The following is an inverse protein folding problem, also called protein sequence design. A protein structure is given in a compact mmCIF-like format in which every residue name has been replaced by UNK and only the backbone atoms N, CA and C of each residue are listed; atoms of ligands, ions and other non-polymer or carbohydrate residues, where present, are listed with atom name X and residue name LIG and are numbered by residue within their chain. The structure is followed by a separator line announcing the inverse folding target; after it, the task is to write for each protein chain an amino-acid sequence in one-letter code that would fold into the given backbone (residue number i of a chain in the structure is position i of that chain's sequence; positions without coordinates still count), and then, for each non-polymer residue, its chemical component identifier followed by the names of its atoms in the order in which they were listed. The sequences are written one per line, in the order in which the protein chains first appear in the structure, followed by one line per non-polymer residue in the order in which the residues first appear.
data_IF_920679139576
#
_entry.id   IF_920679139576
#
_cell.length_a   1.000
_cell.length_b   1.000
_cell.length_c   1.000
_cell.angle_alpha   90.00
_cell.angle_beta   90.00
_cell.angle_gamma   90.00
#
_symmetry.space_group_name_H-M   'P 1'
#
loop_
_entity.id
_entity.type
_entity.pdbx_description
1 polymer ?
#
# COMPACT_ATOMS: atom_id res chain seq x y z
N UNK A 1 -7.79 35.15 5.15
CA UNK A 1 -6.73 34.99 4.27
C UNK A 1 -6.34 34.30 3.42
N UNK A 2 -6.33 34.38 2.10
CA UNK A 2 -5.49 34.55 1.37
C UNK A 2 -4.71 33.42 0.92
N UNK A 3 -5.19 32.75 -0.04
CA UNK A 3 -4.62 31.40 -0.90
C UNK A 3 -2.82 31.93 -1.17
N UNK A 4 -2.04 32.16 -0.55
CA UNK A 4 -0.66 32.69 -0.62
C UNK A 4 0.05 31.30 -0.61
N UNK A 5 0.28 30.67 -2.03
CA UNK A 5 1.11 29.45 -1.24
C UNK A 5 1.50 29.36 -2.67
N UNK A 6 2.23 27.89 -3.13
CA UNK A 6 2.70 27.02 -4.44
C UNK A 6 1.49 25.78 -4.19
N UNK A 7 0.30 25.60 -5.19
CA UNK A 7 -0.60 25.20 -5.17
C UNK A 7 -0.02 24.09 -6.64
N UNK A 8 -0.64 22.87 -6.50
CA UNK A 8 -0.49 22.03 -7.66
C UNK A 8 -2.12 21.97 -7.72
N UNK A 9 -2.47 21.94 -8.76
CA UNK A 9 -3.51 21.72 -9.62
C UNK A 9 -3.55 20.92 -10.63
N UNK A 10 -4.27 19.35 -10.31
CA UNK A 10 -3.93 18.29 -10.89
C UNK A 10 -4.66 18.23 -11.94
N UNK A 11 -4.33 17.56 -13.12
CA UNK A 11 -4.90 17.64 -14.71
C UNK A 11 -6.37 17.22 -13.99
N UNK A 12 -6.48 16.41 -13.42
CA UNK A 12 -7.81 15.46 -13.37
C UNK A 12 -8.84 16.33 -12.71
N UNK A 13 -8.53 17.17 -12.32
CA UNK A 13 -9.93 18.08 -11.82
C UNK A 13 -10.33 18.02 -10.60
N UNK A 14 -9.42 17.15 -9.89
CA UNK A 14 -9.91 16.76 -8.38
C UNK A 14 -8.85 17.81 -6.81
N UNK A 15 -9.06 17.90 -6.16
CA UNK A 15 -8.91 18.94 -5.34
C UNK A 15 -7.16 19.17 -5.10
N UNK A 16 -6.34 20.71 -5.39
CA UNK A 16 -5.83 21.44 -5.56
C UNK A 16 -5.00 21.37 -4.27
N UNK A 17 -3.78 20.41 -4.16
CA UNK A 17 -2.56 20.53 -2.87
C UNK A 17 -1.80 21.67 -2.95
N UNK A 18 -1.83 21.69 -1.67
CA UNK A 18 -0.90 22.94 -1.51
C UNK A 18 0.40 22.64 -0.79
N UNK A 19 1.63 22.98 -1.63
CA UNK A 19 2.90 22.63 -1.05
C UNK A 19 3.52 23.37 -0.20
N UNK A 20 3.46 23.06 1.69
CA UNK A 20 4.06 23.15 2.44
C UNK A 20 5.17 22.65 2.98
N UNK A 21 5.52 23.22 4.09
CA UNK A 21 6.92 22.46 5.20
C UNK A 21 6.19 21.06 5.20
N UNK A 22 4.96 20.36 5.12
CA UNK A 22 4.55 19.43 5.77
C UNK A 22 4.59 18.06 4.20
N UNK A 23 4.61 18.93 3.31
CA UNK A 23 4.45 18.24 2.06
C UNK A 23 5.57 17.11 1.74
N UNK A 24 5.99 16.29 1.30
CA UNK A 24 7.23 15.31 1.04
C UNK A 24 6.68 14.40 0.21
N UNK A 25 7.40 14.89 -1.02
CA UNK A 25 6.76 14.12 -2.21
C UNK A 25 8.07 12.53 -2.60
N UNK A 26 7.49 11.39 -2.18
CA UNK A 26 7.72 9.79 -2.20
C UNK A 26 8.19 10.36 -3.16
N UNK A 27 9.80 9.41 -3.16
CA UNK A 27 10.33 8.90 -4.77
C UNK A 27 9.50 6.99 -4.16
N UNK A 28 10.01 6.28 -5.04
CA UNK A 28 9.65 4.95 -4.75
C UNK A 28 11.23 4.34 -5.18
N UNK A 29 11.25 3.83 -4.39
CA UNK A 29 12.63 3.23 -3.70
C UNK A 29 12.73 1.54 -4.69
N UNK A 30 12.05 0.67 -4.24
CA UNK A 30 11.82 -0.68 -4.49
C UNK A 30 11.12 -0.99 -4.10
N UNK A 31 10.62 -1.99 -4.71
CA UNK A 31 9.57 -3.86 -4.05
C UNK A 31 10.22 -4.95 -3.74
N UNK A 32 9.86 -4.78 -2.40
CA UNK A 32 10.73 -6.27 -2.15
C UNK A 32 9.29 -7.19 -1.71
N UNK A 33 10.14 -8.33 -1.84
CA UNK A 33 8.96 -9.78 -1.82
C UNK A 33 10.06 -10.96 -1.06
N UNK A 34 9.40 -11.00 -0.10
CA UNK A 34 9.79 -12.23 0.97
C UNK A 34 9.20 -12.99 0.71
N UNK A 35 9.78 -14.63 0.76
CA UNK A 35 8.99 -15.76 1.08
C UNK A 35 9.46 -16.08 2.23
N UNK A 36 8.72 -16.68 3.45
CA UNK A 36 9.12 -17.33 4.85
C UNK A 36 10.00 -17.92 4.62
N UNK A 37 10.31 -18.71 3.70
CA UNK A 37 10.97 -19.80 3.23
C UNK A 37 12.38 -19.79 2.44
N UNK A 38 12.12 -18.84 2.17
CA UNK A 38 13.69 -18.07 1.00
C UNK A 38 14.10 -16.84 1.71
N UNK A 39 15.98 -17.10 1.46
CA UNK A 39 16.45 -17.97 0.80
C UNK A 39 16.96 -19.31 1.68
N UNK A 40 16.74 -19.37 3.04
CA UNK A 40 17.00 -20.31 4.17
C UNK A 40 15.68 -20.71 4.73
N UNK A 41 14.82 -21.70 4.99
CA UNK A 41 13.77 -22.19 5.67
C UNK A 41 13.45 -22.15 7.27
N UNK A 42 15.03 -21.87 7.53
CA UNK A 42 14.85 -21.93 9.34
C UNK A 42 15.11 -20.92 9.59
N UNK A 43 15.26 -19.87 8.94
CA UNK A 43 15.75 -18.40 9.41
C UNK A 43 14.61 -17.58 9.22
N UNK A 44 14.51 -17.31 10.56
CA UNK A 44 12.70 -16.23 10.44
C UNK A 44 12.95 -14.81 9.86
N UNK A 45 14.41 -14.10 10.25
CA UNK A 45 14.78 -12.85 9.62
C UNK A 45 15.13 -13.35 8.30
N UNK A 46 14.62 -12.15 7.43
CA UNK A 46 14.80 -12.04 6.25
C UNK A 46 15.34 -10.50 6.04
N UNK A 47 16.17 -10.43 5.30
CA UNK A 47 17.58 -9.51 5.16
C UNK A 47 17.47 -9.04 3.65
N UNK A 48 17.36 -7.83 3.10
CA UNK A 48 17.71 -7.96 1.58
C UNK A 48 18.50 -6.30 1.49
N UNK A 49 19.94 -6.78 0.62
CA UNK A 49 20.50 -5.33 0.93
C UNK A 49 19.97 -4.40 -0.21
N UNK A 50 19.68 -3.15 -0.33
CA UNK A 50 18.85 -2.37 -1.06
C UNK A 50 19.79 -1.76 -1.17
N UNK A 51 21.38 -0.96 -1.79
CA UNK A 51 21.83 -0.21 -2.53
C UNK A 51 21.41 1.55 -2.00
N UNK A 52 22.06 1.88 -1.39
CA UNK A 52 21.69 3.58 -1.22
C UNK A 52 20.42 3.72 -0.31
N UNK A 53 19.68 2.68 -0.11
CA UNK A 53 18.62 3.03 0.67
C UNK A 53 18.78 4.00 2.36
N UNK A 54 19.95 4.05 2.80
CA UNK A 54 20.38 4.49 4.08
C UNK A 54 20.38 6.43 3.81
N UNK A 55 20.16 6.73 2.22
CA UNK A 55 19.85 8.30 1.99
C UNK A 55 18.46 8.27 1.87
N UNK A 56 17.77 7.52 1.98
CA UNK A 56 16.39 7.97 3.13
C UNK A 56 15.75 7.93 4.07
N UNK A 57 14.79 8.59 4.14
CA UNK A 57 13.75 8.78 5.03
C UNK A 57 12.82 7.57 4.34
N UNK A 58 12.78 6.30 5.31
CA UNK A 58 12.03 5.70 4.74
C UNK A 58 10.49 5.20 4.86
N UNK A 59 9.92 5.16 4.02
CA UNK A 59 8.20 4.55 4.65
C UNK A 59 8.04 3.33 3.87
N UNK A 60 7.50 2.67 4.16
CA UNK A 60 7.22 1.13 4.31
C UNK A 60 6.54 0.59 4.32
N UNK A 61 5.09 0.16 3.18
CA UNK A 61 3.99 -0.09 2.92
C UNK A 61 3.67 -1.79 2.83
N UNK A 62 3.50 -1.92 3.85
CA UNK A 62 3.33 -3.96 3.87
C UNK A 62 1.88 -4.01 3.06
N UNK A 63 1.81 -5.31 2.25
CA UNK A 63 1.22 -6.15 1.83
C UNK A 63 1.57 -7.83 1.87
N UNK A 64 0.00 -8.51 2.68
CA UNK A 64 0.10 -10.07 2.21
C UNK A 64 1.18 -9.76 3.40
N UNK A 65 0.46 -9.86 4.96
CA UNK A 65 1.68 -10.28 5.74
C UNK A 65 1.62 -11.13 6.74
N UNK A 66 0.29 -11.94 6.77
CA UNK A 66 0.01 -13.46 7.16
C UNK A 66 -0.42 -14.28 5.75
N UNK A 67 -0.36 -15.33 6.01
CA UNK A 67 -0.74 -16.57 5.31
C UNK A 67 -0.29 -18.08 5.97
N UNK A 68 -1.80 -18.80 5.53
CA UNK A 68 -1.79 -20.15 5.89
C UNK A 68 -1.74 -21.41 5.15
N UNK A 69 -0.76 -22.22 5.73
CA UNK A 69 -0.72 -23.35 5.18
C UNK A 69 -1.45 -24.85 5.91
N UNK A 70 -0.92 -26.03 5.63
CA UNK A 70 -2.02 -26.97 5.71
C UNK A 70 -1.23 -28.04 5.38
N UNK A 71 -0.64 -28.89 6.59
CA UNK A 71 -0.37 -30.24 6.54
C UNK A 71 -0.68 -31.42 7.29
N UNK A 72 -1.68 -32.04 7.37
CA UNK A 72 -1.98 -32.54 8.94
C UNK A 72 -3.03 -32.04 9.66
N UNK A 73 -2.74 -30.60 9.93
CA UNK A 73 -2.75 -29.17 10.65
C UNK A 73 -3.01 -27.93 9.66
N UNK A 74 -3.45 -27.12 10.27
CA UNK A 74 -3.53 -25.84 9.53
C UNK A 74 -2.43 -25.15 10.51
N UNK A 75 -1.20 -24.33 9.26
CA UNK A 75 -0.64 -23.74 10.25
C UNK A 75 -0.29 -21.79 10.04
N UNK A 76 0.18 -21.14 10.43
CA UNK A 76 -0.02 -19.80 10.34
C UNK A 76 1.33 -19.18 9.80
N UNK A 77 1.47 -18.50 9.03
CA UNK A 77 2.71 -18.02 8.88
C UNK A 77 2.69 -15.82 8.44
N UNK A 78 3.06 -15.79 9.72
CA UNK A 78 2.90 -14.18 9.79
C UNK A 78 3.95 -13.37 10.28
N UNK A 79 4.22 -11.91 9.69
CA UNK A 79 5.07 -11.10 9.66
C UNK A 79 5.15 -10.05 10.82
N UNK A 80 5.88 -10.45 11.99
CA UNK A 80 5.31 -9.70 13.46
C UNK A 80 5.94 -8.12 13.08
N UNK A 81 7.35 -8.06 12.48
CA UNK A 81 7.57 -6.89 12.23
C UNK A 81 8.78 -6.79 11.15
N UNK A 82 9.00 -5.18 10.59
CA UNK A 82 9.82 -4.82 9.21
C UNK A 82 10.44 -3.76 9.73
N UNK A 83 11.89 -3.71 9.09
CA UNK A 83 12.61 -2.00 9.55
C UNK A 83 13.49 -1.80 8.35
N UNK A 84 14.01 -0.62 8.34
CA UNK A 84 15.25 -0.36 7.75
C UNK A 84 16.25 -0.22 8.73
N UNK A 85 17.54 -0.92 8.27
CA UNK A 85 18.51 -0.21 9.25
C UNK A 85 19.88 0.03 8.07
N UNK A 86 20.56 1.09 7.74
CA UNK A 86 21.56 1.52 7.02
C UNK A 86 21.21 1.25 5.24
N UNK A 87 21.80 0.49 4.59
CA UNK A 87 21.56 -0.42 3.30
C UNK A 87 20.35 -1.36 3.40
N UNK A 88 19.43 -1.96 4.58
CA UNK A 88 19.40 -3.02 4.73
C UNK A 88 17.60 -3.39 5.04
N UNK A 89 16.93 -3.84 4.32
CA UNK A 89 15.51 -4.22 4.54
C UNK A 89 15.48 -4.97 5.48
N UNK A 90 14.92 -5.46 6.42
CA UNK A 90 14.75 -6.42 7.34
C UNK A 90 12.77 -6.99 7.49
N UNK A 91 12.67 -8.47 7.78
CA UNK A 91 11.45 -8.73 8.14
C UNK A 91 11.81 -9.55 9.10
N UNK A 92 10.85 -9.66 10.51
CA UNK A 92 10.74 -11.22 11.18
C UNK A 92 9.56 -12.03 11.23
N UNK A 93 9.64 -13.07 10.33
CA UNK A 93 8.60 -13.82 10.90
C UNK A 93 8.08 -14.28 12.51
N UNK A 94 7.36 -14.13 12.91
CA UNK A 94 6.92 -14.20 14.35
C UNK A 94 6.29 -15.61 14.54
N UNK A 95 5.15 -15.98 13.60
CA UNK A 95 4.54 -17.25 13.67
C UNK A 95 5.14 -18.11 12.23
N UNK A 96 5.68 -19.13 12.68
CA UNK A 96 6.09 -19.87 11.31
C UNK A 96 5.61 -21.81 11.32
N UNK A 97 4.74 -21.54 9.68
CA UNK A 97 4.38 -22.72 9.65
C UNK A 97 5.28 -23.89 8.97
N UNK A 98 4.88 -25.34 8.71
CA UNK A 98 5.56 -26.10 8.08
C UNK A 98 5.83 -26.19 6.73
N UNK A 99 6.28 -27.57 6.21
CA UNK A 99 7.29 -27.62 4.90
C UNK A 99 6.25 -27.16 3.51
N UNK A 100 4.99 -27.02 3.56
CA UNK A 100 4.37 -27.54 2.60
C UNK A 100 2.62 -26.88 2.66
N UNK A 101 2.19 -27.07 1.44
CA UNK A 101 0.25 -27.09 1.39
C UNK A 101 -0.08 -25.34 1.79
N UNK A 102 0.34 -24.31 1.14
CA UNK A 102 -0.52 -22.90 0.75
C UNK A 102 -1.89 -23.12 0.90
N UNK A 103 -2.73 -22.27 1.86
CA UNK A 103 -3.90 -22.60 1.56
C UNK A 103 -4.34 -21.55 0.34
N UNK A 104 -5.55 -21.78 -0.16
CA UNK A 104 -5.87 -20.48 -1.11
C UNK A 104 -6.04 -19.16 -0.90
N UNK A 105 -5.62 -18.32 -1.70
CA UNK A 105 -6.05 -17.07 -1.39
C UNK A 105 -4.33 -16.66 -0.86
N UNK A 106 -3.40 -16.77 -0.56
CA UNK A 106 -2.01 -16.66 -0.40
C UNK A 106 -1.26 -17.30 -1.69
N UNK A 107 -0.25 -16.59 -2.17
CA UNK A 107 0.67 -17.09 -3.02
C UNK A 107 2.26 -17.41 -1.95
N UNK A 108 2.32 -17.03 -0.77
CA UNK A 108 2.95 -17.42 0.26
C UNK A 108 3.97 -16.23 0.12
N UNK A 109 3.41 -15.33 -0.76
CA UNK A 109 4.70 -13.71 -0.78
C UNK A 109 4.35 -12.80 -0.02
N UNK A 110 5.08 -12.43 1.03
CA UNK A 110 5.28 -10.54 1.62
C UNK A 110 5.82 -9.92 1.12
N UNK A 111 4.80 -8.77 0.27
CA UNK A 111 5.41 -7.68 -0.35
C UNK A 111 5.43 -6.74 0.60
N UNK A 112 6.30 -5.80 0.00
CA UNK A 112 6.58 -4.13 0.97
C UNK A 112 6.70 -3.61 0.12
N UNK A 113 6.41 -2.39 -0.48
CA UNK A 113 6.83 -1.37 -1.18
C UNK A 113 7.34 0.25 -0.38
N UNK A 114 8.48 0.12 -1.07
CA UNK A 114 9.83 1.08 -0.15
C UNK A 114 9.21 2.79 -0.75
N UNK A 115 9.21 3.54 -0.06
CA UNK A 115 9.31 4.46 -0.81
C UNK A 115 9.92 5.55 0.47
N UNK A 116 10.60 7.02 -0.32
CA UNK A 116 11.53 7.63 0.72
C UNK A 116 11.58 8.94 0.48
N UNK A 117 12.17 9.87 1.08
CA UNK A 117 12.57 11.16 0.85
C UNK A 117 13.79 11.17 1.16
N UNK A 118 14.39 11.72 0.03
CA UNK A 118 16.06 12.29 0.97
C UNK A 118 16.72 12.35 2.08
N UNK A 119 17.12 12.22 2.59
CA UNK A 119 17.47 12.87 3.87
C UNK A 119 18.15 14.12 4.14
N UNK A 120 19.52 14.11 2.96
CA UNK A 120 20.10 15.30 2.17
C UNK A 120 19.86 15.60 1.37
N UNK A 121 20.49 16.91 0.52
CA UNK A 121 20.09 17.15 -0.91
C UNK A 121 21.63 16.87 -1.33
N UNK A 122 21.49 15.97 -2.25
CA UNK A 122 22.66 15.81 -2.70
C UNK A 122 23.72 16.77 -3.82
N UNK A 123 24.89 17.27 -3.43
CA UNK A 123 25.43 18.37 -4.26
C UNK A 123 25.30 18.13 -5.46
N UNK A 124 25.60 18.99 -6.12
CA UNK A 124 24.94 18.75 -7.64
C UNK A 124 23.91 18.44 -8.62
N UNK A 125 23.35 18.16 -7.89
CA UNK A 125 22.15 17.98 -8.38
C UNK A 125 20.57 19.07 -9.26
N UNK A 126 20.22 18.05 -9.95
CA UNK A 126 19.39 19.36 -10.75
C UNK A 126 17.71 19.03 -10.31
N UNK A 127 17.21 20.26 -9.84
CA UNK A 127 15.65 20.06 -9.19
C UNK A 127 15.41 21.30 -8.30
N UNK A 128 14.43 21.45 -7.94
CA UNK A 128 13.62 21.80 -7.18
C UNK A 128 13.93 22.00 -5.52
N UNK A 129 14.51 22.54 -5.06
CA UNK A 129 14.66 22.73 -3.46
C UNK A 129 14.56 23.97 -2.90
N UNK A 130 13.15 24.03 -1.79
CA UNK A 130 12.85 25.02 -0.93
C UNK A 130 13.21 24.99 0.10
N UNK A 131 14.59 26.05 0.12
CA UNK A 131 15.73 25.70 1.12
C UNK A 131 15.24 26.58 1.95
N UNK A 132 14.88 26.26 3.47
CA UNK A 132 14.59 26.68 4.60
C UNK A 132 15.76 27.49 5.43
N UNK A 133 16.00 28.64 5.33
CA UNK A 133 16.61 29.36 6.61
C UNK A 133 16.25 28.64 7.75
N UNK A 134 17.62 28.45 8.96
CA UNK A 134 17.10 28.22 10.50
C UNK A 134 15.67 28.81 11.14
N UNK A 135 15.28 29.72 10.79
CA UNK A 135 13.71 30.04 11.20
C UNK A 135 12.69 29.82 10.41
N UNK A 136 12.06 29.23 8.92
CA UNK A 136 11.86 29.27 7.87
C UNK A 136 9.90 28.61 8.17
N UNK A 137 9.20 28.88 7.99
CA UNK A 137 7.58 27.94 7.49
C UNK A 137 7.41 26.79 6.51
N UNK A 138 8.80 26.73 5.50
CA UNK A 138 8.86 25.64 4.39
C UNK A 138 10.13 25.36 4.54
N UNK A 139 10.28 24.20 5.44
CA UNK A 139 11.47 22.91 5.69
C UNK A 139 10.23 22.00 5.45
N UNK A 140 10.26 21.30 4.27
CA UNK A 140 10.01 19.82 3.77
C UNK A 140 10.09 19.72 2.83
N UNK A 141 9.89 20.48 1.29
CA UNK A 141 9.27 20.27 -0.10
C UNK A 141 11.43 20.06 -0.23
N UNK A 142 11.64 19.46 0.30
CA UNK A 142 13.32 18.72 0.07
C UNK A 142 13.68 18.59 -1.40
N UNK A 143 13.23 17.89 -2.03
CA UNK A 143 13.34 18.12 -3.47
C UNK A 143 12.86 17.16 -4.40
N UNK A 144 12.63 17.44 -5.72
CA UNK A 144 12.20 16.88 -6.63
C UNK A 144 13.97 16.91 -7.33
N UNK A 145 14.39 15.73 -7.70
CA UNK A 145 15.98 15.89 -8.53
C UNK A 145 16.13 14.81 -9.38
N UNK A 146 17.24 14.92 -10.23
CA UNK A 146 17.15 13.90 -11.57
C UNK A 146 17.50 12.52 -10.77
N UNK A 147 17.78 12.02 -9.58
CA UNK A 147 17.62 11.15 -9.06
C UNK A 147 16.88 10.23 -8.59
N UNK A 148 15.78 11.30 -8.43
CA UNK A 148 14.40 10.61 -7.82
C UNK A 148 13.02 10.40 -8.57
N UNK A 149 12.59 9.25 -8.94
CA UNK A 149 11.36 9.03 -9.22
C UNK A 149 9.88 8.67 -8.73
N UNK A 150 9.79 10.32 -8.34
CA UNK A 150 8.27 10.46 -8.13
C UNK A 150 7.36 9.79 -8.18
N UNK A 151 6.66 9.33 -7.19
CA UNK A 151 5.88 8.52 -7.55
C UNK A 151 4.55 9.73 -7.27
N UNK A 152 3.11 9.43 -7.73
CA UNK A 152 1.93 10.21 -8.40
C UNK A 152 1.13 9.11 -8.08
N UNK A 153 0.08 10.18 -7.82
CA UNK A 153 -1.47 10.15 -8.47
C UNK A 153 -1.73 10.06 -9.45
N UNK A 154 -2.26 8.72 -10.31
CA UNK A 154 -2.20 8.96 -11.58
C UNK A 154 -3.77 8.34 -11.81
N UNK A 155 -4.68 8.19 -10.77
CA UNK A 155 -6.02 7.93 -11.25
C UNK A 155 -6.31 8.02 -9.24
N UNK A 156 -7.45 8.89 -9.93
CA UNK A 156 -8.55 9.31 -8.68
C UNK A 156 -10.10 9.37 -9.01
N UNK A 157 -10.91 8.25 -8.52
CA UNK A 157 -12.18 8.43 -9.20
C UNK A 157 -12.94 7.81 -7.94
N UNK A 158 -14.61 8.19 -7.62
CA UNK A 158 -15.51 7.39 -7.27
C UNK A 158 -15.90 6.41 -8.61
N UNK A 159 -16.08 5.24 -8.30
CA UNK A 159 -16.44 4.28 -8.98
C UNK A 159 -17.51 3.63 -8.67
N UNK A 160 -18.70 2.94 -9.27
CA UNK A 160 -19.64 2.20 -8.96
C UNK A 160 -18.97 0.47 -9.20
N UNK A 161 -18.86 -0.40 -8.24
CA UNK A 161 -18.85 -1.78 -8.49
C UNK A 161 -20.06 -2.70 -8.12
N UNK A 162 -20.92 -2.93 -9.30
CA UNK A 162 -21.48 -4.07 -9.35
C UNK A 162 -21.77 -5.63 -9.39
N UNK A 163 -22.60 -6.50 -8.37
CA UNK A 163 -21.97 -7.69 -8.07
C UNK A 163 -23.30 -8.55 -8.51
N UNK A 164 -23.10 -9.71 -8.93
CA UNK A 164 -24.05 -10.49 -9.26
C UNK A 164 -23.55 -12.15 -8.21
N UNK A 165 -24.63 -12.35 -7.47
CA UNK A 165 -24.49 -13.24 -5.84
C UNK A 165 -23.62 -12.60 -5.11
N UNK A 166 -23.74 -10.67 -4.85
CA UNK A 166 -22.94 -10.53 -4.35
C UNK A 166 -21.07 -10.38 -4.37
N UNK A 167 -20.79 -11.00 -5.42
CA UNK A 167 -19.89 -10.87 -5.67
C UNK A 167 -19.60 -10.05 -7.51
N UNK A 168 -18.43 -8.82 -7.46
CA UNK A 168 -18.08 -8.52 -8.31
C UNK A 168 -16.41 -8.01 -8.50
N UNK A 169 -16.28 -7.36 -9.16
CA UNK A 169 -15.08 -6.89 -9.23
C UNK A 169 -14.96 -5.41 -10.17
N UNK A 170 -13.70 -4.36 -10.10
CA UNK A 170 -13.68 -3.40 -11.10
C UNK A 170 -11.63 -3.73 -11.30
N UNK A 171 -11.76 -3.39 -12.31
CA UNK A 171 -10.20 -3.65 -12.99
C UNK A 171 -9.65 -2.09 -13.24
N UNK A 172 -8.07 -2.31 -12.97
CA UNK A 172 -7.81 -0.98 -12.94
C UNK A 172 -7.53 -0.74 -14.60
N UNK A 173 -7.25 0.15 -14.83
CA UNK A 173 -7.26 0.84 -16.27
C UNK A 173 -5.81 0.60 -16.87
N UNK A 174 -5.70 -0.22 -17.69
CA UNK A 174 -4.35 -0.40 -18.69
C UNK A 174 -3.35 0.57 -18.96
N UNK A 175 -3.83 1.57 -18.56
CA UNK A 175 -3.05 2.74 -19.28
C UNK A 175 -2.39 3.48 -17.57
N UNK A 176 -2.58 2.83 -16.40
CA UNK A 176 -1.50 3.02 -15.35
C UNK A 176 -0.19 2.59 -15.25
N UNK A 177 0.91 3.29 -15.51
CA UNK A 177 2.50 2.53 -15.56
C UNK A 177 2.82 1.90 -14.58
N UNK A 178 3.49 1.02 -14.23
CA UNK A 178 4.06 0.11 -13.69
C UNK A 178 3.07 -0.54 -13.15
N UNK A 179 2.00 -0.49 -13.38
CA UNK A 179 0.89 -1.54 -12.70
C UNK A 179 0.75 -2.15 -11.58
N UNK A 180 1.49 -3.07 -12.05
CA UNK A 180 2.21 -4.48 -11.38
C UNK A 180 2.43 -4.01 -9.67
N UNK A 181 3.52 -2.70 -9.71
CA UNK A 181 3.67 -2.09 -9.16
C UNK A 181 2.73 -0.98 -8.03
N UNK A 182 1.88 -0.22 -8.82
CA UNK A 182 0.68 0.42 -8.54
C UNK A 182 0.18 0.11 -6.75
N UNK A 183 0.49 1.24 -6.15
CA UNK A 183 -0.51 1.17 -4.65
C UNK A 183 -1.94 1.38 -5.08
N UNK A 184 -2.84 1.04 -4.44
CA UNK A 184 -4.14 1.26 -4.57
C UNK A 184 -4.70 1.27 -3.03
N UNK A 185 -5.65 2.69 -2.61
CA UNK A 185 -5.66 2.68 -1.76
C UNK A 185 -7.39 2.91 -2.16
N UNK A 186 -8.40 2.66 -1.13
CA UNK A 186 -9.59 2.52 -1.21
C UNK A 186 -10.28 2.92 0.28
N UNK A 187 -11.44 3.21 0.05
CA UNK A 187 -12.35 3.76 0.65
C UNK A 187 -14.29 3.51 0.25
N UNK A 188 -14.92 2.42 0.66
CA UNK A 188 -16.15 2.50 0.23
C UNK A 188 -16.69 3.68 0.81
N UNK A 189 -18.17 3.74 0.06
CA UNK A 189 -19.14 5.06 0.60
C UNK A 189 -20.17 3.92 1.79
N UNK A 190 -20.16 2.99 1.22
CA UNK A 190 -21.41 2.20 1.84
C UNK A 190 -20.71 1.50 3.32
N UNK A 191 -20.84 1.53 4.18
CA UNK A 191 -20.26 0.52 5.38
C UNK A 191 -19.87 -1.06 5.15
N UNK A 192 -20.95 -1.79 4.67
CA UNK A 192 -21.04 -2.61 4.68
C UNK A 192 -20.68 -3.64 3.43
N UNK A 193 -20.18 -2.82 2.38
CA UNK A 193 -19.20 -3.21 1.44
C UNK A 193 -17.97 -3.66 1.87
N UNK A 194 -17.66 -4.79 1.88
CA UNK A 194 -16.12 -5.65 1.99
C UNK A 194 -15.40 -5.65 0.71
N UNK A 195 -14.18 -5.26 0.66
CA UNK A 195 -13.30 -4.71 -0.83
C UNK A 195 -11.57 -5.35 0.03
N UNK A 196 -11.02 -5.93 -1.17
CA UNK A 196 -10.01 -6.27 -1.58
C UNK A 196 -9.54 -6.01 -2.65
N UNK A 197 -8.17 -5.52 -3.04
CA UNK A 197 -7.29 -5.25 -3.73
C UNK A 197 -6.44 -6.57 -3.89
N UNK A 198 -6.60 -7.66 -5.42
CA UNK A 198 -6.07 -8.62 -6.27
C UNK A 198 -5.04 -8.20 -6.74
N UNK A 199 -3.93 -7.97 -6.32
CA UNK A 199 -2.91 -7.20 -7.08
C UNK A 199 -2.19 -8.27 -7.99
N UNK A 200 -2.55 -9.58 -8.32
CA UNK A 200 -2.38 -10.22 -9.36
C UNK A 200 -2.59 -9.97 -10.59
N UNK A 201 -4.16 -10.07 -10.32
CA UNK A 201 -5.36 -9.79 -11.44
C UNK A 201 -5.67 -7.90 -11.33
N UNK A 202 -5.25 -7.25 -10.83
CA UNK A 202 -4.80 -5.95 -10.98
C UNK A 202 -6.64 -5.35 -10.72
N UNK A 203 -7.22 -5.86 -9.83
CA UNK A 203 -8.74 -5.70 -9.68
C UNK A 203 -9.24 -5.25 -8.52
N UNK A 204 -10.29 -4.30 -7.64
CA UNK A 204 -10.98 -4.44 -6.67
C UNK A 204 -11.81 -5.37 -6.70
N UNK A 205 -11.50 -6.40 -5.86
CA UNK A 205 -12.92 -7.29 -5.86
C UNK A 205 -13.75 -7.17 -4.66
N UNK A 206 -14.97 -7.15 -4.92
CA UNK A 206 -16.06 -6.58 -3.80
C UNK A 206 -16.63 -7.45 -3.62
N UNK A 207 -17.85 -7.74 -2.42
CA UNK A 207 -18.88 -8.33 -1.44
C UNK A 207 -19.75 -7.07 -1.52
N UNK A 208 -20.48 -7.09 -2.23
CA UNK A 208 -22.08 -6.22 -2.09
C UNK A 208 -21.51 -5.20 -3.14
N UNK A 209 -22.87 -4.59 -3.46
CA UNK A 209 -23.05 -3.37 -5.02
C UNK A 209 -22.35 -2.22 -3.94
N UNK A 210 -21.83 -0.82 -4.51
CA UNK A 210 -21.75 0.28 -3.76
C UNK A 210 -20.70 0.99 -4.68
N UNK A 211 -20.52 2.52 -3.91
CA UNK A 211 -19.67 3.22 -4.53
C UNK A 211 -18.49 3.22 -3.74
N UNK A 212 -17.31 3.23 -4.25
CA UNK A 212 -16.08 2.78 -3.84
C UNK A 212 -15.02 4.59 -4.55
N UNK A 213 -14.39 4.89 -3.19
CA UNK A 213 -13.76 5.74 -4.29
C UNK A 213 -12.18 5.18 -3.88
N UNK A 214 -11.53 5.34 -5.47
CA UNK A 214 -10.22 4.91 -5.89
C UNK A 214 -9.27 5.70 -5.93
N UNK A 215 -7.89 6.02 -5.47
CA UNK A 215 -6.68 6.63 -5.50
C UNK A 215 -5.36 5.50 -5.91
N UNK A 216 -5.19 5.92 -7.13
CA UNK A 216 -3.90 4.97 -7.50
C UNK A 216 -2.30 5.59 -7.65
N UNK A 217 -1.76 5.21 -6.66
CA UNK A 217 -0.18 6.13 -6.77
C UNK A 217 0.79 5.20 -8.11
N UNK A 218 1.62 5.66 -8.71
CA UNK A 218 2.52 5.05 -9.42
C UNK A 218 3.90 5.45 -9.97
N UNK A 219 4.93 5.13 -10.14
CA UNK A 219 5.96 5.50 -10.75
C UNK A 219 6.32 5.40 -12.09
N UNK A 220 7.22 5.97 -12.57
CA UNK A 220 7.62 5.48 -14.08
C UNK A 220 6.98 6.39 -14.94
N UNK A 221 6.45 7.23 -14.34
CA UNK A 221 5.63 7.92 -16.04
C UNK A 221 6.23 8.51 -16.98
N UNK A 222 6.29 8.27 -18.09
CA UNK A 222 6.91 9.21 -19.13
C UNK A 222 6.45 10.95 -19.75
N UNK A 223 6.67 11.37 -17.87
CA UNK A 223 6.28 12.69 -17.69
C UNK A 223 6.60 13.64 -18.77
N UNK A 224 5.07 14.42 -19.59
CA UNK A 224 5.43 15.41 -20.55
C UNK A 224 5.38 16.76 -19.97
N UNK A 225 6.09 18.14 -20.45
CA UNK A 225 5.77 19.31 -20.08
C UNK A 225 4.31 19.55 -19.83
N UNK A 226 4.05 20.25 -18.39
CA UNK A 226 2.49 20.45 -18.44
C UNK A 226 2.71 22.49 -18.15
N UNK A 227 1.42 22.97 -18.35
CA UNK A 227 0.93 24.08 -19.02
C UNK A 227 1.37 25.07 -17.74
N UNK A 228 1.77 23.85 -16.19
CA UNK A 228 1.87 24.54 -14.95
C UNK A 228 3.75 24.71 -14.57
N UNK A 229 4.02 23.64 -13.56
CA UNK A 229 5.30 23.73 -13.19
C UNK A 229 6.07 22.54 -13.76
N UNK A 230 7.11 22.47 -14.41
CA UNK A 230 7.76 22.13 -15.08
C UNK A 230 8.98 21.46 -14.81
N UNK A 231 10.01 20.20 -13.97
CA UNK A 231 11.12 20.53 -13.66
C UNK A 231 11.76 19.15 -14.48
N UNK A 232 13.36 20.43 -14.85
CA UNK A 232 13.74 18.97 -15.94
C UNK A 232 15.22 18.37 -15.56
N UNK A 233 15.58 17.69 -15.88
CA UNK A 233 17.23 17.28 -15.49
C UNK A 233 17.83 18.03 -16.46
N UNK A 234 19.47 18.12 -16.47
CA UNK A 234 20.91 17.86 -17.24
C UNK A 234 20.63 17.24 -18.08
N UNK A 235 19.78 16.13 -18.73
CA UNK A 235 20.20 15.37 -20.29
C UNK A 235 18.31 16.14 -20.64
N UNK A 236 17.82 17.03 -20.13
CA UNK A 236 16.54 17.83 -20.71
C UNK A 236 15.61 16.60 -20.54
N UNK A 237 15.09 15.62 -19.47
CA UNK A 237 14.26 14.92 -19.29
C UNK A 237 13.45 15.57 -18.14
N UNK A 238 12.01 15.09 -18.21
CA UNK A 238 10.93 16.03 -17.17
C UNK A 238 11.39 15.17 -16.15
N UNK A 239 11.37 15.13 -15.11
CA UNK A 239 11.56 14.58 -13.77
C UNK A 239 10.62 15.09 -12.92
N UNK A 240 9.74 16.01 -13.27
CA UNK A 240 7.95 16.19 -12.25
C UNK A 240 7.42 17.31 -13.27
N UNK A 241 6.17 17.06 -13.24
CA UNK A 241 5.57 18.12 -13.86
C UNK A 241 3.99 18.48 -12.51
N UNK A 242 3.60 19.62 -12.69
CA UNK A 242 2.02 19.26 -11.89
C UNK A 242 0.54 19.21 -12.50
N UNK A 243 0.83 18.33 -13.83
CA UNK A 243 0.08 17.93 -14.26
C UNK A 243 -0.59 16.73 -12.76
N UNK A 244 0.31 16.16 -12.18
CA UNK A 244 -0.29 14.95 -11.25
C UNK A 244 -0.19 15.47 -10.13
N UNK A 245 -0.18 14.96 -9.34
CA UNK A 245 0.07 15.15 -7.62
C UNK A 245 0.72 14.18 -7.02
N UNK A 246 2.07 14.64 -6.42
CA UNK A 246 2.85 13.60 -6.05
C UNK A 246 2.27 13.02 -4.88
N UNK A 247 2.92 11.53 -4.42
CA UNK A 247 2.23 10.89 -3.40
C UNK A 247 3.35 11.29 -2.15
N UNK A 248 2.67 12.40 -1.20
CA UNK A 248 3.26 12.78 0.06
C UNK A 248 2.99 11.53 1.16
N UNK A 249 4.62 11.55 1.77
CA UNK A 249 4.85 11.30 3.17
C UNK A 249 3.72 11.99 4.34
N UNK A 250 2.71 11.33 4.31
CA UNK A 250 1.17 12.65 5.16
C UNK A 250 0.50 11.25 5.49
N UNK A 251 1.24 9.91 4.94
CA UNK A 251 0.26 8.63 5.62
C UNK A 251 0.47 8.00 6.85
N UNK A 252 -0.16 6.94 7.29
CA UNK A 252 0.68 6.17 8.56
C UNK A 252 0.58 4.63 8.54
N UNK A 253 0.92 3.86 9.11
CA UNK A 253 0.46 1.95 8.93
C UNK A 253 -0.32 1.88 10.33
N UNK A 254 -1.22 1.66 10.07
CA UNK A 254 -2.33 0.90 11.31
C UNK A 254 -1.91 -0.54 11.15
N UNK A 255 -1.98 -1.49 12.73
CA UNK A 255 -1.90 -2.45 13.60
C UNK A 255 -3.37 -3.20 13.06
N UNK A 256 -3.47 -4.35 12.53
CA UNK A 256 -4.35 -4.89 12.99
C UNK A 256 -4.45 -5.90 14.57
N UNK A 257 -5.64 -5.25 15.61
CA UNK A 257 -5.42 -5.94 16.89
C UNK A 257 -6.84 -6.38 16.69
N UNK A 258 -7.23 -7.69 16.84
CA UNK A 258 -8.76 -8.39 17.00
C UNK A 258 -9.08 -8.36 15.49
N UNK A 259 -9.13 -8.45 14.38
CA UNK A 259 -9.68 -8.11 13.22
C UNK A 259 -9.81 -6.69 12.87
N UNK A 260 -9.19 -5.27 13.72
CA UNK A 260 -9.54 -4.06 13.10
C UNK A 260 -8.47 -3.82 13.57
N UNK A 261 -8.10 -2.15 12.75
CA UNK A 261 -7.13 -1.67 12.77
C UNK A 261 -8.26 0.01 12.70
N UNK A 262 -7.07 0.68 13.63
CA UNK A 262 -7.65 2.37 13.74
C UNK A 262 -6.82 3.22 13.33
N UNK A 263 -7.41 4.29 12.20
CA UNK A 263 -6.51 4.99 11.69
C UNK A 263 -6.79 6.79 12.76
N UNK A 264 -5.58 7.22 12.66
CA UNK A 264 -5.58 8.61 13.30
C UNK A 264 -6.32 9.86 12.55
N UNK A 265 -6.52 9.49 11.09
CA UNK A 265 -7.20 10.58 10.26
C UNK A 265 -8.90 10.16 10.59
N UNK A 266 -9.30 10.68 10.36
CA UNK A 266 -11.05 11.06 10.78
C UNK A 266 -11.94 10.19 9.40
N UNK A 267 -11.62 10.10 7.95
CA UNK A 267 -12.01 9.56 6.80
C UNK A 267 -10.76 9.10 6.17
N UNK A 268 -10.00 8.20 6.67
CA UNK A 268 -8.74 7.09 6.28
C UNK A 268 -9.32 6.34 4.62
N UNK A 269 -8.54 6.12 3.95
CA UNK A 269 -8.49 5.27 3.07
C UNK A 269 -6.88 4.60 3.28
N UNK A 270 -7.24 3.22 3.07
CA UNK A 270 -6.45 2.06 3.10
C UNK A 270 -6.34 1.40 2.07
N UNK A 271 -4.49 0.79 1.67
CA UNK A 271 -4.15 -0.26 1.42
C UNK A 271 -4.56 -1.65 1.55
N UNK A 272 -5.45 -1.97 0.36
CA UNK A 272 -6.14 -3.28 1.07
C UNK A 272 -6.14 -4.91 0.53
N UNK A 273 -4.40 -4.50 0.02
CA UNK A 273 -3.79 -5.28 -0.94
C UNK A 273 -3.34 -6.50 0.27
N UNK A 274 -4.44 -7.51 -0.76
CA UNK A 274 -4.03 -8.98 0.03
C UNK A 274 -4.15 -9.92 1.21
N UNK A 275 -5.21 -9.66 1.87
CA UNK A 275 -5.63 -9.87 2.99
C UNK A 275 -5.42 -11.39 3.72
N UNK A 276 -4.51 -12.11 2.31
CA UNK A 276 -5.11 -13.73 2.83
C UNK A 276 -6.80 -14.01 2.98
N UNK A 277 -6.96 -15.18 3.57
CA UNK A 277 -7.67 -16.17 3.92
C UNK A 277 -8.04 -16.16 5.50
N UNK A 278 -9.46 -16.47 5.03
CA UNK A 278 -10.59 -16.19 6.20
C UNK A 278 -10.92 -17.80 6.42
N UNK A 279 -10.30 -18.36 7.74
CA UNK A 279 -10.47 -19.51 8.60
C UNK A 279 -11.45 -19.69 9.35
N UNK A 280 -12.28 -20.76 9.22
CA UNK A 280 -13.17 -21.13 10.07
C UNK A 280 -13.47 -22.49 10.31
N UNK A 281 -13.61 -23.35 11.78
CA UNK A 281 -13.57 -24.77 11.88
C UNK A 281 -15.13 -24.97 11.57
N UNK A 282 -15.30 -25.98 10.74
CA UNK A 282 -16.74 -26.64 10.55
C UNK A 282 -16.45 -28.54 10.65
N UNK A 283 -16.83 -29.17 11.65
CA UNK A 283 -16.33 -29.99 12.56
C UNK A 283 -15.36 -31.04 11.97
N UNK A 284 -14.97 -31.34 10.79
CA UNK A 284 -13.55 -32.17 10.86
C UNK A 284 -12.85 -31.56 9.61
N UNK A 285 -13.33 -30.12 9.03
CA UNK A 285 -13.05 -29.35 7.80
C UNK A 285 -12.42 -28.09 8.70
N UNK A 286 -11.44 -27.25 7.91
CA UNK A 286 -11.80 -25.93 8.32
C UNK A 286 -11.87 -25.45 6.41
N UNK A 287 -13.19 -24.57 6.79
CA UNK A 287 -13.61 -23.73 5.79
C UNK A 287 -12.30 -22.81 5.49
N UNK A 288 -12.12 -22.23 4.20
CA UNK A 288 -11.19 -21.41 3.57
C UNK A 288 -12.26 -20.32 2.93
N UNK A 289 -12.44 -18.90 3.46
CA UNK A 289 -12.95 -17.97 2.65
C UNK A 289 -12.24 -16.73 2.19
N UNK A 290 -12.27 -16.37 1.08
CA UNK A 290 -11.57 -15.24 0.84
C UNK A 290 -12.06 -13.87 1.89
N UNK A 291 -11.20 -13.22 2.14
CA UNK A 291 -11.33 -11.93 3.41
C UNK A 291 -10.67 -11.03 2.06
N UNK A 292 -11.57 -9.72 2.65
CA UNK A 292 -10.85 -8.08 2.60
C UNK A 292 -11.76 -7.06 3.38
N UNK A 293 -11.84 -5.80 3.93
CA UNK A 293 -12.32 -5.48 4.77
C UNK A 293 -13.23 -4.63 4.39
N UNK A 294 -13.48 -4.10 5.19
CA UNK A 294 -14.77 -2.73 5.17
C UNK A 294 -14.28 -2.15 6.42
N UNK A 295 -14.39 -0.46 6.03
CA UNK A 295 -14.10 0.63 6.39
C UNK A 295 -15.22 0.86 7.30
N UNK A 296 -15.11 1.36 8.81
CA UNK A 296 -16.27 2.44 9.51
C UNK A 296 -15.64 2.89 10.13
N UNK A 297 -16.04 4.31 9.92
CA UNK A 297 -15.64 5.85 10.31
C UNK A 297 -14.06 5.48 9.84
N UNK A 298 -12.91 5.54 11.07
CA UNK A 298 -11.72 5.85 10.62
C UNK A 298 -10.89 3.92 10.76
N UNK A 299 -11.85 3.41 11.16
CA UNK A 299 -11.48 1.65 11.27
C UNK A 299 -11.79 0.69 10.25
N UNK A 300 -10.25 0.19 9.74
CA UNK A 300 -10.16 -0.97 8.99
C UNK A 300 -10.38 -2.26 9.42
N UNK A 301 -11.58 -2.67 9.19
CA UNK A 301 -12.14 -4.37 9.69
C UNK A 301 -12.09 -5.45 8.66
N UNK A 302 -11.64 -5.93 9.06
CA UNK A 302 -11.29 -7.41 8.10
C UNK A 302 -12.54 -8.23 8.19
N UNK A 303 -13.09 -8.57 7.29
CA UNK A 303 -14.77 -9.35 7.16
C UNK A 303 -14.21 -10.93 6.23
N UNK A 304 -14.86 -11.59 6.11
CA UNK A 304 -14.69 -12.96 5.75
C UNK A 304 -15.48 -12.20 4.24
N UNK A 305 -15.60 -13.17 3.08
CA UNK A 305 -15.73 -13.11 1.70
C UNK A 305 -16.71 -14.15 1.63
N UNK A 306 -16.83 -15.35 0.55
CA UNK A 306 -17.21 -16.13 0.12
C UNK A 306 -16.29 -17.24 0.46
N UNK A 307 -16.51 -18.37 0.24
CA UNK A 307 -16.05 -19.45 0.40
C UNK A 307 -15.25 -20.09 -0.97
N UNK A 308 -13.92 -19.72 -0.86
CA UNK A 308 -13.21 -20.58 -2.39
C UNK A 308 -12.45 -21.94 -1.93
N UNK A 309 -12.45 -22.32 -0.50
CA UNK A 309 -12.14 -24.02 -0.20
C UNK A 309 -12.01 -25.00 0.90
N UNK A 310 -12.31 -25.77 1.26
CA UNK A 310 -11.79 -26.67 2.49
C UNK A 310 -10.79 -27.39 2.32
N UNK A 311 -10.74 -27.55 4.03
CA UNK A 311 -9.24 -28.26 4.04
C UNK A 311 -9.74 -29.19 5.09
N UNK A 312 -9.89 -30.70 4.75
CA UNK A 312 -9.89 -31.92 6.10
C UNK A 312 -8.84 -31.35 7.09
N UNK A 313 -9.24 -31.69 8.64
CA UNK A 313 -8.23 -30.96 9.15
C UNK A 313 -8.36 -32.92 10.72
N UNK A 314 -7.31 -33.17 10.62
CA UNK A 314 -7.24 -34.30 11.93
C UNK A 314 -7.42 -33.52 13.55
N UNK A 315 -6.72 -32.73 13.43
CA UNK A 315 -6.35 -31.84 14.78
C UNK A 315 -6.92 -30.52 14.39
N UNK A 316 -8.16 -30.30 15.44
CA UNK A 316 -8.89 -29.53 15.72
C UNK A 316 -8.33 -28.44 16.35
N UNK A 317 -6.55 -27.75 16.44
CA UNK A 317 -6.09 -26.67 16.57
C UNK A 317 -5.95 -25.11 16.68
N UNK A 318 -7.35 -24.95 15.40
CA UNK A 318 -7.38 -23.00 15.35
C UNK A 318 -8.59 -22.89 15.65
N UNK A 319 -8.12 -22.30 16.70
CA UNK A 319 -9.19 -21.17 17.00
C UNK A 319 -9.63 -20.04 15.83
N UNK A 320 -10.58 -20.03 15.09
CA UNK A 320 -10.88 -19.03 14.19
C UNK A 320 -9.86 -17.95 13.37
N UNK A 321 -8.99 -17.81 13.41
CA UNK A 321 -8.04 -17.25 12.64
C UNK A 321 -7.88 -15.57 11.81
N UNK A 322 -7.69 -14.83 12.54
CA UNK A 322 -7.90 -13.75 12.35
C UNK A 322 -6.84 -12.79 11.15
N UNK A 323 -7.71 -12.05 9.97
CA UNK A 323 -6.46 -11.32 9.36
C UNK A 323 -5.68 -10.17 10.43
N UNK A 324 -4.84 -10.96 10.27
CA UNK A 324 -3.57 -10.37 11.12
C UNK A 324 -2.57 -9.74 10.44
N UNK A 325 -2.85 -8.49 9.99
CA UNK A 325 -1.47 -7.61 8.88
C UNK A 325 -1.38 -6.21 9.36
N UNK A 326 -0.86 -5.31 9.43
CA UNK A 326 -0.87 -3.83 9.25
C UNK A 326 -1.15 -3.28 7.81
N UNK A 327 -1.96 -2.73 7.72
CA UNK A 327 -2.08 -1.47 6.23
C UNK A 327 -1.62 -0.51 6.34
N UNK A 328 -0.94 0.48 5.22
CA UNK A 328 -0.89 2.08 5.37
C UNK A 328 -2.32 2.65 4.74
N UNK A 329 -2.49 3.96 4.88
CA UNK A 329 -3.74 4.37 4.94
C UNK A 329 -3.36 6.17 4.98
N UNK A 330 -3.68 6.90 4.10
CA UNK A 330 -3.60 8.31 3.72
C UNK A 330 -5.21 8.95 4.07
N UNK A 331 -5.53 10.22 4.54
CA UNK A 331 -6.61 10.73 4.48
C UNK A 331 -7.31 11.31 3.04
N UNK A 332 -8.38 10.48 3.06
CA UNK A 332 -9.30 10.56 2.09
C UNK A 332 -9.19 12.92 1.85
N UNK A 333 -9.55 13.08 2.75
CA UNK A 333 -9.66 14.77 2.34
C UNK A 333 -8.52 15.33 1.58
N UNK A 334 -7.40 14.56 1.66
CA UNK A 334 -5.86 15.16 0.78
C UNK A 334 -6.65 15.06 -0.38
N UNK A 335 -7.43 14.03 -0.94
CA UNK A 335 -7.78 13.80 -2.63
C UNK A 335 -8.61 14.12 -2.94
N UNK A 336 -10.19 13.82 -2.16
CA UNK A 336 -11.45 14.26 -2.39
C UNK A 336 -12.20 15.42 -1.38
#
# INVERSE_FOLDING_TARGET
MSDMGLFINPKDGGKSIELTKDNYPLTFITKITTHPRYPNRDQRNKSVNVPGLSRYNVVIIPSALCHFLAYGSVQMVRVGSYWTSGDTFHCYYDEFGGPDGWLPGSDGESHFFLYGTLKDNPPDTYGLFLNAGASSAIDNFRSVTQENEVAYCVYRKKIYIDVNNNRGYWSLPNDIPNRSSALVFLRQENTSQVLRYDRPNNRIISWGAGWVYVVVFSYGLNLQPADGLTIWNKQGKVVFNSDYIPFFNNGHTVKMSGNVATSSFEKPMFSMDMPNTWLENERVNVNCYLSGFRVENNKLIANRMWTIDFYPSYANYMYNQVVYSSSYCIDFNDYF
#
